data_IF_307824409579
#
_entry.id   IF_307824409579
#
_cell.length_a   1.000
_cell.length_b   1.000
_cell.length_c   1.000
_cell.angle_alpha   90.00
_cell.angle_beta   90.00
_cell.angle_gamma   90.00
#
_symmetry.space_group_name_H-M   'P 1'
#
loop_
_entity.id
_entity.type
_entity.pdbx_description
1 polymer ?
#
# COMPACT_ATOMS: atom_id res chain seq x y z
N UNK A 1 -12.57 -4.25 -60.24
CA UNK A 1 -11.52 -5.04 -59.89
C UNK A 1 -11.82 -5.74 -58.52
N UNK A 2 -12.27 -7.04 -59.12
CA UNK A 2 -12.96 -7.99 -57.85
C UNK A 2 -11.61 -8.74 -57.44
N UNK A 3 -11.30 -9.12 -56.69
CA UNK A 3 -10.73 -9.87 -55.63
C UNK A 3 -11.39 -11.10 -54.40
N UNK A 4 -11.62 -12.60 -55.13
CA UNK A 4 -11.85 -13.95 -54.47
C UNK A 4 -11.14 -13.55 -53.20
N UNK A 5 -12.18 -14.51 -52.18
CA UNK A 5 -11.91 -14.72 -51.02
C UNK A 5 -10.85 -16.22 -51.33
N UNK A 6 -9.95 -16.26 -50.81
CA UNK A 6 -8.68 -17.84 -50.83
C UNK A 6 -10.00 -18.57 -49.71
N UNK A 7 -10.38 -19.73 -50.04
CA UNK A 7 -10.26 -20.72 -48.85
C UNK A 7 -9.47 -21.38 -48.03
N UNK A 8 -9.46 -21.55 -47.00
CA UNK A 8 -8.14 -22.38 -46.29
C UNK A 8 -8.94 -23.67 -46.40
N UNK A 9 -8.55 -24.59 -46.48
CA UNK A 9 -8.71 -26.31 -45.90
C UNK A 9 -7.81 -26.99 -44.93
N UNK A 10 -9.12 -26.85 -43.64
CA UNK A 10 -8.44 -27.86 -42.78
C UNK A 10 -8.49 -29.18 -42.56
N UNK A 11 -7.40 -29.72 -42.57
CA UNK A 11 -7.27 -30.84 -42.38
C UNK A 11 -7.80 -31.68 -41.18
N UNK A 12 -7.89 -33.18 -40.79
CA UNK A 12 -8.66 -33.70 -39.84
C UNK A 12 -7.55 -34.10 -38.93
N UNK A 13 -8.41 -34.37 -37.69
CA UNK A 13 -8.02 -34.97 -36.59
C UNK A 13 -6.79 -36.55 -36.64
N UNK A 14 -5.61 -36.44 -35.67
CA UNK A 14 -5.43 -37.91 -35.17
C UNK A 14 -5.11 -37.55 -34.00
N UNK A 15 -6.48 -38.13 -33.16
CA UNK A 15 -6.46 -38.90 -32.23
C UNK A 15 -5.21 -40.22 -31.61
N UNK A 16 -4.43 -39.63 -30.46
CA UNK A 16 -3.61 -40.69 -30.14
C UNK A 16 -4.05 -40.54 -28.35
N UNK A 17 -4.22 -41.60 -27.86
CA UNK A 17 -4.82 -42.18 -26.53
C UNK A 17 -3.32 -42.75 -26.18
N UNK A 18 -3.35 -42.82 -24.73
CA UNK A 18 -2.99 -43.40 -23.52
C UNK A 18 -1.38 -43.27 -23.03
N UNK A 19 -1.14 -42.57 -22.03
CA UNK A 19 -0.69 -43.53 -20.89
C UNK A 19 -0.70 -43.02 -19.48
N UNK A 20 -1.64 -43.64 -18.65
CA UNK A 20 -1.38 -43.05 -17.43
C UNK A 20 0.22 -43.34 -16.91
N UNK A 21 0.31 -41.91 -16.17
CA UNK A 21 1.33 -41.66 -15.52
C UNK A 21 1.04 -40.40 -13.85
N UNK A 22 0.74 -41.16 -12.97
CA UNK A 22 0.44 -40.55 -11.64
C UNK A 22 1.92 -40.46 -11.23
N UNK A 23 2.05 -39.02 -10.96
CA UNK A 23 3.75 -38.39 -10.41
C UNK A 23 2.67 -37.72 -9.02
N UNK A 24 2.49 -37.86 -8.48
CA UNK A 24 2.24 -36.83 -7.67
C UNK A 24 4.02 -36.02 -7.07
N UNK A 25 4.05 -35.27 -7.56
CA UNK A 25 5.25 -34.14 -6.66
C UNK A 25 4.69 -33.79 -5.21
N UNK A 26 4.72 -34.57 -4.43
CA UNK A 26 5.06 -33.78 -2.74
C UNK A 26 5.36 -32.65 -2.89
N UNK A 27 5.02 -31.36 -3.50
CA UNK A 27 4.79 -30.28 -3.09
C UNK A 27 4.70 -29.99 -1.70
N UNK A 28 5.94 -30.24 -0.93
CA UNK A 28 6.04 -29.38 0.12
C UNK A 28 5.74 -27.79 0.14
N UNK A 29 4.69 -27.42 -0.25
CA UNK A 29 4.21 -25.89 0.07
C UNK A 29 4.28 -25.59 1.27
N UNK A 30 5.19 -25.75 2.27
CA UNK A 30 5.40 -24.93 3.36
C UNK A 30 5.55 -23.36 3.06
N UNK A 31 4.09 -22.98 2.39
CA UNK A 31 3.55 -21.41 2.39
C UNK A 31 2.92 -21.41 3.49
N UNK A 32 3.24 -21.60 4.63
CA UNK A 32 2.32 -20.86 5.33
C UNK A 32 2.14 -19.33 5.31
N UNK A 33 0.68 -19.19 4.52
CA UNK A 33 -0.10 -18.09 4.12
C UNK A 33 -0.80 -17.39 5.45
N UNK A 34 -0.59 -16.89 6.30
CA UNK A 34 -0.73 -16.25 7.19
C UNK A 34 -2.73 -16.12 6.80
N UNK A 35 -3.11 -17.09 6.59
CA UNK A 35 -4.54 -16.46 6.37
C UNK A 35 -4.94 -15.98 7.63
N UNK A 36 -5.27 -14.50 7.82
CA UNK A 36 -5.88 -13.97 8.86
C UNK A 36 -7.26 -14.21 8.67
N UNK A 37 -7.61 -15.40 9.43
CA UNK A 37 -8.70 -15.70 9.50
C UNK A 37 -9.40 -13.90 9.54
N UNK A 38 -10.52 -13.40 9.47
CA UNK A 38 -11.08 -12.92 9.82
C UNK A 38 -12.33 -13.32 10.63
N UNK A 39 -11.92 -12.97 12.09
CA UNK A 39 -12.24 -13.70 13.32
C UNK A 39 -13.49 -13.23 12.82
N UNK A 40 -14.70 -14.00 13.54
CA UNK A 40 -15.99 -12.98 13.62
C UNK A 40 -16.20 -12.18 15.17
N UNK A 41 -17.41 -11.53 14.86
CA UNK A 41 -17.25 -10.56 15.83
C UNK A 41 -17.47 -11.11 17.11
N UNK A 42 -16.35 -11.02 18.37
CA UNK A 42 -15.68 -11.38 19.64
C UNK A 42 -14.46 -12.11 19.07
N UNK A 43 -13.74 -12.23 18.58
CA UNK A 43 -12.46 -11.97 18.26
C UNK A 43 -11.63 -10.93 18.78
N UNK A 44 -11.15 -10.86 20.64
CA UNK A 44 -10.72 -9.54 20.71
C UNK A 44 -9.11 -10.08 19.79
N UNK A 45 -8.44 -9.26 19.24
CA UNK A 45 -7.26 -9.08 18.38
C UNK A 45 -6.12 -8.50 19.64
N UNK A 46 -5.20 -9.07 19.71
CA UNK A 46 -4.90 -9.52 21.26
C UNK A 46 -3.73 -7.83 21.10
N UNK A 47 -3.34 -7.51 19.29
CA UNK A 47 -2.63 -6.61 19.43
C UNK A 47 -3.02 -5.34 18.17
N UNK A 48 -4.42 -4.76 18.89
CA UNK A 48 -5.08 -4.13 18.64
C UNK A 48 -4.41 -2.88 18.43
N UNK A 49 -4.26 -1.89 17.42
CA UNK A 49 -3.69 -0.70 17.12
C UNK A 49 -4.68 0.08 18.51
N UNK A 50 -3.76 1.07 19.19
CA UNK A 50 -4.66 1.88 20.04
C UNK A 50 -3.66 3.34 19.28
N UNK A 51 -2.81 3.77 18.82
CA UNK A 51 -1.99 4.50 18.76
C UNK A 51 -1.48 5.05 17.21
N UNK A 52 -1.65 5.88 16.88
CA UNK A 52 -0.81 6.24 15.10
C UNK A 52 0.30 7.37 15.20
N UNK A 53 1.28 7.08 14.47
CA UNK A 53 2.21 8.03 14.55
C UNK A 53 2.67 8.29 12.88
N UNK A 54 3.04 9.69 12.46
CA UNK A 54 4.03 9.77 11.98
C UNK A 54 5.26 9.33 11.73
N UNK A 55 5.57 8.55 11.13
CA UNK A 55 7.53 7.92 11.63
C UNK A 55 8.22 9.52 10.91
N UNK A 56 9.55 9.45 12.03
CA UNK A 56 10.46 10.54 10.93
C UNK A 56 11.31 9.75 10.10
N UNK A 57 10.80 8.70 9.52
CA UNK A 57 11.67 8.32 8.16
C UNK A 57 10.84 8.94 7.00
N UNK A 58 9.43 9.58 7.42
CA UNK A 58 9.09 10.08 6.45
C UNK A 58 9.78 11.26 5.16
N UNK A 59 9.81 11.25 3.71
CA UNK A 59 10.86 12.11 3.32
C UNK A 59 9.95 12.52 2.09
N UNK A 60 10.61 13.75 1.30
CA UNK A 60 10.47 13.95 0.48
C UNK A 60 10.83 13.02 -1.03
N UNK A 61 10.10 13.50 -2.01
CA UNK A 61 10.71 12.53 -3.05
C UNK A 61 10.77 13.66 -4.42
N UNK A 62 12.57 14.00 -4.46
CA UNK A 62 12.10 15.08 -5.71
C UNK A 62 11.97 14.50 -7.28
N UNK A 63 11.65 14.57 -7.70
CA UNK A 63 11.46 14.20 -9.38
C UNK A 63 12.60 14.72 -9.74
N UNK A 64 13.08 14.87 -10.86
CA UNK A 64 13.54 15.39 -12.31
C UNK A 64 12.54 15.77 -13.00
N UNK A 65 11.76 15.66 -13.10
CA UNK A 65 10.31 16.28 -13.97
C UNK A 65 9.54 16.82 -13.06
N UNK A 66 9.69 18.16 -13.74
CA UNK A 66 8.56 19.22 -13.14
C UNK A 66 7.07 18.22 -12.84
N UNK A 67 6.83 19.15 -11.69
CA UNK A 67 5.38 18.39 -11.17
C UNK A 67 5.07 17.19 -11.01
N UNK A 68 6.50 16.19 -10.39
CA UNK A 68 5.80 14.97 -10.05
C UNK A 68 6.69 14.60 -9.10
N UNK A 69 6.60 15.56 -8.09
CA UNK A 69 7.13 15.84 -6.67
C UNK A 69 5.74 15.04 -5.59
N UNK A 70 6.74 14.60 -4.48
CA UNK A 70 5.93 13.51 -3.66
C UNK A 70 6.12 13.47 -2.59
N UNK A 71 5.78 13.31 -1.52
CA UNK A 71 5.90 12.52 -0.04
C UNK A 71 5.80 11.10 0.20
N UNK A 72 7.31 10.57 0.55
CA UNK A 72 6.99 8.81 1.15
C UNK A 72 6.30 9.35 2.82
N UNK A 73 5.34 9.08 2.57
CA UNK A 73 4.73 9.59 4.04
C UNK A 73 5.07 8.00 4.85
N UNK A 74 5.38 7.78 6.41
CA UNK A 74 5.19 6.83 6.71
C UNK A 74 4.44 6.00 8.02
N UNK A 75 3.86 5.55 8.33
CA UNK A 75 2.85 5.61 9.29
C UNK A 75 3.82 4.42 10.32
N UNK A 76 3.42 4.08 11.78
CA UNK A 76 3.49 3.69 12.65
C UNK A 76 2.30 3.39 13.71
N UNK A 77 1.75 2.24 13.64
CA UNK A 77 0.82 1.93 14.91
C UNK A 77 1.54 1.13 15.58
N UNK A 78 0.84 1.30 17.33
CA UNK A 78 1.79 1.07 18.32
C UNK A 78 -0.46 0.25 18.89
N UNK A 79 0.34 -0.94 19.55
CA UNK A 79 -0.83 -1.37 20.87
C UNK A 79 -0.53 -0.86 21.86
N UNK A 80 -1.67 -1.46 22.99
CA UNK A 80 -1.54 -0.59 24.73
C UNK A 80 -0.02 -1.04 25.41
N UNK A 81 0.36 -1.81 25.08
CA UNK A 81 1.77 -1.87 25.54
C UNK A 81 2.80 -0.94 24.94
N UNK A 82 2.66 -0.10 23.95
CA UNK A 82 3.64 0.62 22.87
C UNK A 82 4.42 -0.60 21.73
N UNK A 83 4.53 -1.12 21.49
CA UNK A 83 4.80 -2.54 20.60
C UNK A 83 4.20 -2.23 19.33
N UNK A 84 4.91 -2.22 18.25
CA UNK A 84 4.99 -1.79 17.22
C UNK A 84 3.77 -2.59 16.17
N UNK A 85 2.84 -2.67 15.71
CA UNK A 85 1.16 -2.93 15.53
C UNK A 85 1.01 -2.92 13.85
N UNK A 86 0.56 -4.18 13.70
CA UNK A 86 -0.72 -4.05 12.25
C UNK A 86 -2.15 -3.77 12.36
N UNK A 87 -2.21 -2.91 11.39
CA UNK A 87 -3.88 -2.06 11.33
C UNK A 87 -4.31 -2.57 10.66
N UNK A 88 -5.72 -2.23 10.29
CA UNK A 88 -6.51 -3.15 9.13
C UNK A 88 -7.78 -1.88 9.16
N UNK A 89 -8.05 -1.28 7.81
CA UNK A 89 -9.12 0.03 7.96
C UNK A 89 -8.46 0.45 6.70
N UNK A 90 -9.32 2.15 6.63
CA UNK A 90 -9.12 3.14 5.70
C UNK A 90 -7.71 4.13 6.70
N UNK A 91 -6.67 4.22 5.88
CA UNK A 91 -5.98 5.30 6.24
C UNK A 91 -5.91 6.20 4.57
N UNK A 92 -6.14 7.57 5.48
CA UNK A 92 -6.20 9.07 4.78
C UNK A 92 -4.58 9.82 4.82
N UNK A 93 -4.06 10.53 4.10
CA UNK A 93 -2.81 11.21 4.17
C UNK A 93 -3.14 11.91 3.36
N UNK A 94 -3.16 13.31 3.93
CA UNK A 94 -2.87 14.65 3.37
C UNK A 94 -2.20 15.87 3.97
N UNK A 95 -1.38 16.00 2.57
CA UNK A 95 -0.05 17.12 3.18
C UNK A 95 -0.62 18.53 2.75
N UNK A 96 -0.46 19.29 3.86
CA UNK A 96 -0.58 21.09 3.47
C UNK A 96 0.83 21.76 3.57
N UNK A 97 0.11 22.70 2.48
CA UNK A 97 1.50 23.87 2.75
C UNK A 97 0.34 25.33 3.30
N UNK A 98 0.74 25.59 4.42
CA UNK A 98 0.35 27.21 5.38
C UNK A 98 -1.10 26.26 5.36
N UNK A 99 -2.21 27.42 4.58
CA UNK A 99 -3.41 26.42 5.16
C UNK A 99 -3.92 25.63 3.47
N UNK A 100 -3.53 25.47 3.16
CA UNK A 100 -4.17 24.75 1.37
C UNK A 100 -3.25 22.92 1.54
N UNK A 101 -4.55 22.67 0.95
CA UNK A 101 -4.42 21.19 0.68
C UNK A 101 -3.54 20.78 -0.25
N UNK A 102 -2.12 20.23 -0.41
CA UNK A 102 -1.41 20.13 -1.81
C UNK A 102 -0.91 18.92 -2.24
N UNK A 103 -1.88 17.92 -1.00
CA UNK A 103 -1.29 16.80 -1.87
C UNK A 103 -2.36 15.59 -0.85
N UNK A 104 -3.28 14.48 -0.98
CA UNK A 104 -3.74 13.49 -0.79
C UNK A 104 -3.96 12.32 -0.92
N UNK A 105 -3.84 11.11 -0.28
CA UNK A 105 -3.30 9.94 -0.69
C UNK A 105 -4.28 8.96 0.20
N UNK A 106 -4.41 7.94 0.34
CA UNK A 106 -5.62 7.22 0.99
C UNK A 106 -5.19 5.62 0.35
N UNK A 107 -5.65 4.53 1.75
CA UNK A 107 -4.83 3.00 1.54
C UNK A 107 -6.15 2.61 2.15
N UNK A 108 -6.81 1.71 1.66
CA UNK A 108 -7.21 0.56 2.20
C UNK A 108 -6.21 -0.26 3.30
N UNK A 109 -6.01 -0.75 3.69
CA UNK A 109 -5.50 -2.00 4.56
C UNK A 109 -6.02 -2.90 4.98
N UNK A 110 -7.52 -2.69 4.92
CA UNK A 110 -8.13 -4.42 5.16
C UNK A 110 -8.44 -4.98 3.97
N UNK A 111 -8.46 -4.16 2.69
CA UNK A 111 -8.34 -5.03 1.72
C UNK A 111 -7.64 -6.04 1.55
N UNK A 112 -7.66 -6.60 0.20
CA UNK A 112 -7.44 -7.99 -0.59
C UNK A 112 -5.98 -7.38 -0.58
N UNK A 113 -4.69 -7.61 -0.56
CA UNK A 113 -3.64 -6.95 -0.77
C UNK A 113 -2.86 -5.65 -0.33
N UNK A 114 -3.86 -5.16 0.27
CA UNK A 114 -3.86 -3.43 0.54
C UNK A 114 -2.56 -3.28 1.72
N UNK A 115 -2.97 -3.74 2.59
CA UNK A 115 -1.80 -4.09 3.88
C UNK A 115 -0.54 -4.41 3.03
N UNK A 116 -0.58 -5.89 2.35
CA UNK A 116 0.86 -5.60 1.65
C UNK A 116 1.54 -4.97 0.73
N UNK A 117 0.79 -4.36 0.24
CA UNK A 117 1.35 -2.90 -0.61
C UNK A 117 1.81 -2.24 -0.14
N UNK A 118 1.29 -1.65 1.24
CA UNK A 118 1.50 -0.68 2.25
C UNK A 118 2.65 -0.82 3.02
N UNK A 119 2.82 -1.81 3.21
CA UNK A 119 3.44 -2.22 4.44
C UNK A 119 5.35 -2.52 4.13
N UNK A 120 6.10 -2.05 4.70
CA UNK A 120 7.25 -2.23 4.58
C UNK A 120 8.02 -3.19 5.86
N UNK A 121 8.21 -4.18 5.43
CA UNK A 121 8.45 -5.16 6.63
C UNK A 121 10.30 -4.58 7.07
N UNK A 122 10.57 -3.74 6.49
CA UNK A 122 12.36 -3.70 7.07
C UNK A 122 11.89 -2.63 7.86
N UNK A 123 11.21 -1.87 7.87
CA UNK A 123 10.71 -0.64 8.74
C UNK A 123 9.95 -0.52 9.37
N UNK A 124 8.94 -1.72 9.17
CA UNK A 124 7.90 -2.08 10.52
C UNK A 124 6.66 -0.77 9.86
N UNK A 125 6.72 -0.19 9.00
CA UNK A 125 6.01 1.03 8.61
C UNK A 125 4.96 0.60 7.13
N UNK A 126 3.86 1.73 7.42
CA UNK A 126 3.14 1.71 6.35
C UNK A 126 3.68 3.19 6.04
N UNK A 127 4.69 2.50 4.21
CA UNK A 127 4.41 3.79 2.88
C UNK A 127 3.70 3.94 2.42
N UNK A 128 2.98 5.44 2.09
CA UNK A 128 2.27 5.98 1.24
C UNK A 128 2.41 7.04 0.45
N UNK A 129 3.03 6.95 -0.89
CA UNK A 129 3.74 7.68 -1.59
C UNK A 129 1.83 9.07 -1.41
N UNK A 130 2.17 9.78 -1.36
CA UNK A 130 1.24 11.18 -1.33
C UNK A 130 1.97 12.16 -2.47
N UNK A 131 1.24 12.40 -3.75
CA UNK A 131 1.61 12.95 -5.16
C UNK A 131 1.15 14.25 -4.67
N UNK A 132 2.31 15.43 -5.06
CA UNK A 132 2.19 16.90 -4.32
C UNK A 132 1.60 17.71 -6.36
N UNK A 133 0.60 18.58 -5.61
CA UNK A 133 -0.28 19.23 -6.80
C UNK A 133 0.59 20.56 -7.49
N UNK A 134 1.62 20.59 -6.25
CA UNK A 134 2.27 22.29 -6.63
C UNK A 134 3.91 21.15 -5.94
N UNK A 135 4.98 22.25 -6.55
CA UNK A 135 5.93 22.16 -5.27
C UNK A 135 6.60 22.82 -4.44
N UNK A 136 6.65 22.93 -3.51
CA UNK A 136 7.02 23.51 -2.14
C UNK A 136 8.24 23.95 -2.18
N UNK A 137 8.13 25.76 -1.68
CA UNK A 137 9.11 26.26 -1.95
C UNK A 137 10.54 25.95 -0.70
N UNK A 138 11.77 25.76 -1.39
CA UNK A 138 12.80 25.10 -0.97
C UNK A 138 12.68 25.63 0.48
N UNK A 139 13.22 25.08 1.66
CA UNK A 139 13.16 25.03 3.34
C UNK A 139 11.82 25.29 4.01
N UNK A 140 10.99 25.12 3.32
CA UNK A 140 9.65 25.44 4.05
C UNK A 140 9.17 24.03 4.66
N UNK A 141 7.80 24.46 5.96
CA UNK A 141 7.46 23.59 6.35
C UNK A 141 6.04 22.88 5.89
N UNK A 142 5.91 21.61 5.53
CA UNK A 142 4.38 21.01 5.27
C UNK A 142 4.23 20.16 6.74
N UNK A 143 3.02 20.48 6.85
CA UNK A 143 1.97 20.02 7.87
C UNK A 143 1.62 18.55 6.79
N UNK A 144 1.73 17.14 8.00
CA UNK A 144 1.62 15.92 7.38
C UNK A 144 0.55 15.94 8.63
N UNK A 145 -1.03 15.50 7.70
CA UNK A 145 -2.17 14.85 9.02
C UNK A 145 -2.65 13.35 8.01
N UNK A 146 -2.14 12.65 9.15
CA UNK A 146 -2.99 11.30 9.02
C UNK A 146 -4.03 10.98 9.71
N UNK A 147 -5.30 10.04 9.06
CA UNK A 147 -6.26 9.76 9.76
C UNK A 147 -6.36 8.46 9.60
N UNK A 148 -6.91 7.31 10.59
CA UNK A 148 -7.44 5.91 10.56
C UNK A 148 -8.73 5.61 11.15
N UNK A 149 -9.46 4.77 10.59
CA UNK A 149 -10.60 4.36 10.45
C UNK A 149 -10.29 2.61 10.27
N UNK A 150 -10.63 2.46 11.39
CA UNK A 150 -10.31 0.57 11.88
C UNK A 150 -11.30 0.21 11.52
N UNK A 151 -11.27 -1.24 11.06
CA UNK A 151 -12.60 -2.26 10.56
C UNK A 151 -13.10 -2.18 12.05
N UNK A 152 -12.29 -2.14 13.36
CA UNK A 152 -12.98 -2.17 14.20
C UNK A 152 -13.39 -1.09 15.16
N UNK A 153 -13.78 -0.43 14.93
CA UNK A 153 -14.31 1.00 15.06
C UNK A 153 -13.22 2.17 15.87
N UNK A 154 -11.64 1.31 15.44
CA UNK A 154 -10.48 2.18 16.37
C UNK A 154 -10.64 3.88 15.07
N UNK A 155 -10.56 5.08 15.50
CA UNK A 155 -10.35 6.15 14.93
C UNK A 155 -9.41 6.64 15.59
N UNK A 156 -8.11 7.01 14.51
CA UNK A 156 -6.89 7.55 15.26
C UNK A 156 -6.47 8.43 14.16
N UNK A 157 -5.65 9.92 14.66
CA UNK A 157 -5.17 10.97 13.94
C UNK A 157 -3.69 11.40 14.42
N UNK A 158 -3.00 11.70 13.53
CA UNK A 158 -1.69 12.09 13.52
C UNK A 158 -1.38 13.04 12.43
N UNK A 159 -0.51 14.14 13.17
CA UNK A 159 0.26 15.23 12.57
C UNK A 159 1.39 15.32 12.69
N UNK A 160 2.53 15.52 11.69
CA UNK A 160 3.95 15.72 11.98
C UNK A 160 4.27 16.77 10.80
N UNK A 161 5.51 17.73 11.19
CA UNK A 161 5.67 18.65 10.35
C UNK A 161 6.98 18.13 9.94
N UNK A 162 7.28 18.09 8.03
CA UNK A 162 8.28 17.87 7.54
C UNK A 162 8.73 19.19 6.83
N UNK A 163 10.41 19.37 6.47
CA UNK A 163 10.81 20.50 6.07
C UNK A 163 10.83 20.09 4.79
N UNK A 164 10.46 20.61 3.45
CA UNK A 164 10.78 20.45 2.22
C UNK A 164 12.16 20.99 1.86
N UNK A 165 13.02 19.95 1.43
CA UNK A 165 14.93 20.48 1.21
C UNK A 165 14.53 21.89 0.59
N UNK A 166 15.77 22.19 1.21
CA UNK A 166 16.63 23.23 0.79
C UNK A 166 17.11 22.83 -0.60
N UNK A 167 17.09 23.84 -2.24
CA UNK A 167 17.61 23.71 -3.63
C UNK A 167 19.20 23.20 -2.99
N UNK A 168 19.50 22.09 -3.67
CA UNK A 168 21.38 21.69 -3.43
C UNK A 168 21.69 22.79 -4.75
N UNK A 169 23.02 23.53 -3.81
CA UNK A 169 23.91 24.52 -4.99
C UNK A 169 24.16 23.70 -5.55
#
# INVERSE_FOLDING_TARGET
MTRSPRTILVPPALALAACAGAIVPAACSDRAGSDVAVAGAGATWRWRAERMEISALTTPLRSAEPGRQALDVRIEFFDSERDETKALGQLVVVVRFDTNEIGRAAADLAGVGGHARAWDSVTETYSLRVPLSIEPPPGRVLVVQASFDGIDGARMSASREVRWPETAK
#
